data_IF_464868385855
#
_entry.id   IF_464868385855
#
_cell.length_a   1.000
_cell.length_b   1.000
_cell.length_c   1.000
_cell.angle_alpha   90.00
_cell.angle_beta   90.00
_cell.angle_gamma   90.00
#
_symmetry.space_group_name_H-M   'P 1'
#
loop_
_entity.id
_entity.type
_entity.pdbx_description
1 polymer ?
#
# COMPACT_ATOMS: atom_id res chain seq x y z
N UNK A 1 26.70 8.34 -1.64
CA UNK A 1 26.34 8.52 -2.77
C UNK A 1 25.56 9.71 -3.48
N UNK A 2 25.75 9.97 -3.95
CA UNK A 2 25.33 11.20 -4.26
C UNK A 2 23.69 11.49 -4.66
N UNK A 3 23.67 12.41 -4.73
CA UNK A 3 21.50 13.16 -5.02
C UNK A 3 21.10 12.63 -5.91
N UNK A 4 22.44 12.69 -7.42
CA UNK A 4 21.92 12.45 -8.91
C UNK A 4 22.26 10.77 -8.99
N UNK A 5 23.43 10.22 -8.25
CA UNK A 5 23.81 8.53 -8.31
C UNK A 5 22.54 7.88 -7.61
N UNK A 6 21.95 8.80 -6.19
CA UNK A 6 20.59 8.23 -6.19
C UNK A 6 19.32 7.98 -6.61
N UNK A 7 19.10 9.58 -6.95
CA UNK A 7 17.64 9.47 -8.58
C UNK A 7 17.70 8.59 -9.90
N UNK A 8 19.05 8.08 -10.26
CA UNK A 8 19.76 7.45 -11.28
C UNK A 8 19.41 5.97 -10.57
N UNK A 9 19.59 5.40 -9.76
CA UNK A 9 19.24 4.18 -9.02
C UNK A 9 17.89 3.72 -8.67
N UNK A 10 17.14 4.49 -8.15
CA UNK A 10 15.69 4.88 -7.95
C UNK A 10 14.68 4.62 -8.99
N UNK A 11 15.26 5.76 -10.01
CA UNK A 11 14.94 5.40 -11.55
C UNK A 11 15.03 4.12 -11.90
N UNK A 12 16.18 3.35 -11.99
CA UNK A 12 16.21 2.09 -12.41
C UNK A 12 15.42 0.96 -12.08
N UNK A 13 15.20 1.06 -10.37
CA UNK A 13 15.21 0.31 -9.84
C UNK A 13 13.42 0.34 -10.06
N UNK A 14 12.59 1.41 -10.76
CA UNK A 14 11.08 1.66 -10.97
C UNK A 14 11.29 0.53 -12.45
N UNK A 15 12.38 0.95 -13.16
CA UNK A 15 11.89 0.29 -14.21
C UNK A 15 12.22 -1.45 -14.49
N UNK A 16 12.66 -1.79 -13.38
CA UNK A 16 13.03 -3.17 -12.93
C UNK A 16 11.99 -3.59 -12.13
N UNK A 17 11.05 -3.45 -11.48
CA UNK A 17 9.72 -3.47 -11.08
C UNK A 17 8.61 -3.58 -12.13
N UNK A 18 8.61 -2.35 -12.95
CA UNK A 18 7.82 -2.43 -14.17
C UNK A 18 8.25 -3.87 -15.30
N UNK A 19 9.37 -3.65 -15.19
CA UNK A 19 9.46 -5.10 -16.05
C UNK A 19 9.42 -6.36 -15.39
N UNK A 20 9.45 -6.42 -13.95
CA UNK A 20 8.09 -7.68 -13.11
C UNK A 20 7.09 -7.76 -13.53
N UNK A 21 6.63 -6.78 -13.40
CA UNK A 21 5.20 -6.78 -13.92
C UNK A 21 4.79 -7.28 -15.01
N UNK A 22 5.32 -6.98 -16.13
CA UNK A 22 5.49 -6.98 -17.78
C UNK A 22 5.67 -8.72 -17.51
N UNK A 23 6.63 -8.96 -16.84
CA UNK A 23 6.96 -10.66 -17.22
C UNK A 23 5.69 -11.81 -16.19
N UNK A 24 5.33 -11.07 -15.41
CA UNK A 24 4.48 -11.85 -14.45
C UNK A 24 3.46 -11.77 -15.00
N UNK A 25 2.69 -10.72 -15.64
CA UNK A 25 1.20 -10.17 -16.17
C UNK A 25 1.28 -11.51 -18.07
N UNK A 26 2.57 -11.46 -18.41
CA UNK A 26 2.63 -12.85 -19.67
C UNK A 26 2.77 -13.93 -18.92
N UNK A 27 3.31 -14.37 -17.82
CA UNK A 27 3.15 -15.95 -17.40
C UNK A 27 1.79 -16.24 -16.79
N UNK A 28 1.28 -15.14 -16.36
CA UNK A 28 -0.32 -15.23 -15.89
C UNK A 28 -1.09 -15.45 -16.81
N UNK A 29 -1.01 -15.20 -18.06
CA UNK A 29 -1.90 -15.01 -19.34
C UNK A 29 -1.40 -16.66 -19.92
N UNK A 30 -0.14 -17.37 -19.86
CA UNK A 30 0.33 -18.74 -20.19
C UNK A 30 -0.38 -19.85 -19.74
N UNK A 31 -0.90 -19.48 -17.74
CA UNK A 31 -1.22 -20.68 -17.12
C UNK A 31 -2.64 -21.00 -16.71
N UNK A 32 -3.18 -22.25 -17.00
CA UNK A 32 -4.33 -22.41 -16.88
C UNK A 32 -4.73 -22.79 -15.33
N UNK A 33 -3.48 -22.97 -14.55
CA UNK A 33 -4.09 -23.03 -13.20
C UNK A 33 -4.16 -22.03 -12.57
N UNK A 34 -5.48 -22.07 -11.41
CA UNK A 34 -5.54 -20.80 -11.30
C UNK A 34 -5.46 -20.51 -9.91
N UNK A 35 -4.65 -21.66 -9.26
CA UNK A 35 -3.63 -21.17 -7.82
C UNK A 35 -3.05 -20.50 -8.28
N UNK A 36 -2.30 -20.92 -9.15
CA UNK A 36 -0.82 -20.44 -9.81
C UNK A 36 -0.98 -19.07 -10.31
N UNK A 37 -2.29 -18.85 -11.47
CA UNK A 37 -2.49 -17.20 -11.42
C UNK A 37 -2.86 -16.56 -10.85
N UNK A 38 -3.33 -16.90 -9.39
CA UNK A 38 -3.79 -15.91 -8.40
C UNK A 38 -2.61 -15.08 -7.75
N UNK A 39 -1.85 -16.36 -7.26
CA UNK A 39 -0.76 -16.31 -6.77
C UNK A 39 0.48 -15.10 -7.40
N UNK A 40 0.61 -15.67 -8.46
CA UNK A 40 1.47 -14.78 -9.59
C UNK A 40 0.80 -12.98 -9.90
N UNK A 41 -0.66 -13.30 -9.36
CA UNK A 41 -0.96 -12.00 -9.56
C UNK A 41 -0.67 -10.82 -8.44
N UNK A 42 -0.98 -11.63 -7.18
CA UNK A 42 -0.26 -11.08 -5.73
C UNK A 42 1.09 -10.52 -6.51
N UNK A 43 2.29 -11.61 -6.26
CA UNK A 43 3.66 -10.59 -6.61
C UNK A 43 3.15 -9.71 -7.81
N UNK A 44 2.78 -9.64 -8.61
CA UNK A 44 2.76 -8.81 -9.89
C UNK A 44 2.15 -7.30 -9.14
N UNK A 45 1.36 -7.34 -8.12
CA UNK A 45 0.10 -6.26 -7.42
C UNK A 45 1.72 -5.72 -6.08
N UNK A 46 2.62 -6.85 -5.46
CA UNK A 46 3.59 -6.03 -5.19
C UNK A 46 4.48 -5.58 -5.06
N UNK A 47 5.20 -5.72 -6.81
CA UNK A 47 5.74 -5.36 -7.22
C UNK A 47 5.26 -3.72 -8.46
N UNK A 48 4.05 -3.60 -8.46
CA UNK A 48 3.40 -2.53 -8.61
C UNK A 48 3.60 -1.32 -6.97
N UNK A 49 3.43 -2.05 -6.29
CA UNK A 49 3.15 -1.42 -4.87
C UNK A 49 4.61 -0.81 -4.54
N UNK A 50 5.98 -1.59 -4.39
CA UNK A 50 7.12 -1.56 -4.87
C UNK A 50 7.49 0.40 -5.90
N UNK A 51 7.25 -0.57 -6.97
CA UNK A 51 7.40 0.93 -8.11
C UNK A 51 6.70 2.55 -7.36
N UNK A 52 5.80 2.38 -6.91
CA UNK A 52 5.07 3.39 -6.32
C UNK A 52 5.31 3.92 -5.32
N UNK A 53 5.81 3.05 -4.17
CA UNK A 53 7.36 3.67 -2.99
C UNK A 53 8.48 4.32 -3.62
N UNK A 54 8.63 3.68 -4.95
CA UNK A 54 9.89 4.54 -5.41
C UNK A 54 9.52 5.58 -6.02
N UNK A 55 8.56 5.87 -6.92
CA UNK A 55 8.26 7.16 -6.93
C UNK A 55 7.26 8.39 -6.11
N UNK A 56 6.93 7.67 -4.60
CA UNK A 56 6.57 8.69 -3.59
C UNK A 56 8.39 8.71 -3.55
N UNK A 57 9.30 8.46 -3.11
CA UNK A 57 10.58 9.03 -2.96
C UNK A 57 11.27 9.98 -3.98
N UNK A 58 11.18 9.89 -5.31
CA UNK A 58 11.34 10.71 -5.83
C UNK A 58 10.88 11.86 -6.38
N UNK A 59 9.41 12.15 -5.89
CA UNK A 59 8.50 13.47 -5.71
C UNK A 59 8.02 13.73 -4.65
N UNK A 60 8.58 13.38 -3.58
CA UNK A 60 8.40 14.29 -2.27
C UNK A 60 9.41 15.61 -1.73
N UNK A 61 10.34 16.13 -2.93
CA UNK A 61 10.66 16.92 -2.72
C UNK A 61 9.71 18.40 -4.03
N UNK A 62 8.59 17.61 -4.80
CA UNK A 62 7.50 18.22 -5.26
C UNK A 62 6.00 18.56 -5.12
N UNK A 63 6.00 17.75 -4.13
CA UNK A 63 4.27 18.04 -3.51
C UNK A 63 3.90 19.10 -3.36
N UNK A 64 2.68 19.33 -4.41
CA UNK A 64 2.53 20.64 -3.81
C UNK A 64 1.42 20.98 -3.00
N UNK A 65 1.53 21.42 -2.17
CA UNK A 65 0.24 21.63 -1.38
C UNK A 65 -1.10 21.29 -1.31
N UNK A 66 -1.50 20.65 -1.10
CA UNK A 66 -3.23 20.51 -1.94
C UNK A 66 -4.26 21.85 -1.66
N UNK A 67 -4.47 21.89 -2.65
CA UNK A 67 -5.79 23.64 -2.55
C UNK A 67 -6.91 22.89 -1.37
N UNK A 68 -7.58 24.36 -1.27
CA UNK A 68 -8.24 24.05 0.18
C UNK A 68 -9.92 23.21 -0.67
N UNK A 69 -9.99 23.04 -1.38
CA UNK A 69 -11.36 22.38 -2.14
C UNK A 69 -10.92 21.06 -2.19
N UNK A 70 -9.61 20.72 -2.38
CA UNK A 70 -9.09 19.34 -2.49
C UNK A 70 -9.32 18.58 -1.21
N UNK A 71 -8.89 19.45 0.23
CA UNK A 71 -8.30 18.71 0.94
C UNK A 71 -9.89 18.37 1.54
N UNK A 72 -11.06 19.17 1.30
CA UNK A 72 -12.15 18.18 2.08
C UNK A 72 -12.77 17.28 1.67
N UNK A 73 -12.66 17.21 -0.03
CA UNK A 73 -13.15 15.73 -0.84
C UNK A 73 -12.16 14.48 -0.17
N UNK A 74 -11.11 14.91 -0.31
CA UNK A 74 -10.00 13.92 -0.14
C UNK A 74 -9.75 13.40 1.51
N UNK A 75 -9.92 14.32 2.82
CA UNK A 75 -10.69 14.35 3.68
C UNK A 75 -11.64 13.54 4.24
N UNK A 76 -13.02 13.42 3.37
CA UNK A 76 -14.21 12.78 3.91
C UNK A 76 -14.08 11.23 2.95
N UNK A 77 -13.14 11.08 1.96
CA UNK A 77 -12.89 9.75 0.87
C UNK A 77 -11.90 9.03 2.01
N UNK A 78 -11.25 9.50 2.62
CA UNK A 78 -10.42 8.37 3.64
C UNK A 78 -11.30 8.65 4.89
N UNK A 79 -11.89 9.09 5.40
CA UNK A 79 -13.14 8.68 6.33
C UNK A 79 -13.55 7.51 6.04
N UNK A 80 -14.26 7.92 5.25
CA UNK A 80 -15.56 6.84 4.77
C UNK A 80 -14.25 5.44 4.82
N UNK A 81 -13.38 5.60 3.96
CA UNK A 81 -12.58 4.13 3.51
C UNK A 81 -12.18 3.57 5.21
N UNK A 82 -11.79 4.41 6.31
CA UNK A 82 -11.52 3.99 7.68
C UNK A 82 -12.90 3.09 7.98
N UNK A 83 -13.87 3.42 8.02
CA UNK A 83 -15.01 3.02 8.44
C UNK A 83 -15.62 1.40 7.47
N UNK A 84 -15.33 1.99 6.03
CA UNK A 84 -15.54 0.60 5.13
C UNK A 84 -13.88 -0.42 5.68
N UNK A 85 -12.86 -0.38 6.23
CA UNK A 85 -12.58 -0.82 6.65
C UNK A 85 -12.42 -1.67 7.98
N UNK A 86 -12.92 -0.62 8.55
CA UNK A 86 -13.81 -1.45 10.24
C UNK A 86 -14.78 -2.99 10.24
N UNK A 87 -15.80 -2.23 8.86
CA UNK A 87 -16.98 -3.38 8.67
C UNK A 87 -16.14 -4.65 8.10
N UNK A 88 -14.95 -4.74 7.10
CA UNK A 88 -14.44 -5.20 6.67
C UNK A 88 -13.36 -6.57 7.95
N UNK A 89 -12.83 -5.76 8.97
CA UNK A 89 -12.60 -6.22 9.83
C UNK A 89 -13.23 -7.37 10.74
N UNK A 90 -14.53 -6.39 10.99
CA UNK A 90 -15.31 -7.55 11.64
C UNK A 90 -16.30 -8.73 11.26
N UNK A 91 -16.01 -8.18 9.38
CA UNK A 91 -16.53 -9.37 8.63
C UNK A 91 -15.33 -10.55 8.46
N UNK A 92 -13.68 -10.41 8.74
CA UNK A 92 -13.17 -11.61 8.53
C UNK A 92 -13.09 -12.04 10.31
N UNK A 93 -13.05 -11.20 11.25
CA UNK A 93 -13.38 -12.09 12.62
C UNK A 93 -13.68 -12.88 12.92
N UNK A 94 -15.39 -12.79 12.21
CA UNK A 94 -16.93 -13.57 11.91
C UNK A 94 -16.42 -14.73 11.39
N UNK A 95 -15.82 -14.50 10.64
CA UNK A 95 -15.23 -15.97 9.92
C UNK A 95 -14.45 -16.75 10.30
N UNK A 96 -12.81 -16.08 10.93
CA UNK A 96 -12.31 -16.98 11.72
C UNK A 96 -12.90 -17.46 12.65
N UNK A 97 -13.86 -16.94 13.63
CA UNK A 97 -14.47 -17.51 14.89
C UNK A 97 -15.09 -18.89 13.95
N UNK A 98 -15.79 -19.07 12.35
CA UNK A 98 -16.50 -20.11 12.35
C UNK A 98 -16.00 -20.88 11.47
N UNK A 99 -14.39 -20.92 11.02
CA UNK A 99 -13.53 -21.41 10.01
C UNK A 99 -12.95 -22.66 11.28
N UNK A 100 -13.54 -24.15 10.83
CA UNK A 100 -12.63 -25.09 11.68
C UNK A 100 -11.32 -25.45 10.76
N UNK A 101 -11.03 -25.34 9.63
CA UNK A 101 -9.70 -25.56 9.15
C UNK A 101 -8.99 -24.28 9.37
N UNK A 102 -7.74 -25.14 10.14
CA UNK A 102 -6.43 -24.04 10.46
C UNK A 102 -5.43 -23.61 9.63
N UNK A 103 -5.77 -24.10 8.62
CA UNK A 103 -4.76 -23.71 7.51
C UNK A 103 -5.72 -21.93 6.59
N UNK A 104 -6.90 -22.43 6.71
CA UNK A 104 -7.46 -21.10 6.57
C UNK A 104 -7.81 -20.27 6.96
N UNK A 105 -8.05 -20.60 8.76
CA UNK A 105 -7.76 -19.69 9.68
C UNK A 105 -6.68 -18.71 9.58
N UNK A 106 -5.09 -19.16 9.30
CA UNK A 106 -4.49 -18.57 9.61
C UNK A 106 -4.13 -17.51 8.56
N UNK A 107 -4.98 -18.26 7.06
CA UNK A 107 -4.47 -17.46 6.09
C UNK A 107 -5.53 -16.07 6.18
N UNK A 108 -6.37 -16.38 7.09
CA UNK A 108 -7.82 -15.19 7.19
C UNK A 108 -6.75 -13.96 8.27
N UNK A 109 -6.80 -14.86 9.35
CA UNK A 109 -5.76 -14.03 10.54
C UNK A 109 -4.89 -12.89 10.00
N UNK A 110 -3.73 -13.33 8.77
CA UNK A 110 -3.43 -12.82 8.16
C UNK A 110 -3.53 -11.26 7.31
N UNK A 111 -4.51 -11.80 6.91
CA UNK A 111 -5.41 -10.85 5.91
C UNK A 111 -5.76 -9.61 7.30
N UNK A 112 -6.87 -9.93 8.22
CA UNK A 112 -6.46 -9.26 9.42
C UNK A 112 -5.77 -8.59 10.10
N UNK A 113 -4.72 -9.10 10.05
CA UNK A 113 -3.32 -8.12 10.43
C UNK A 113 -2.96 -7.00 9.42
N UNK A 114 -3.09 -7.49 7.96
CA UNK A 114 -2.71 -6.91 6.88
C UNK A 114 -3.31 -5.54 7.05
N UNK A 115 -5.11 -6.01 6.99
CA UNK A 115 -5.87 -4.84 7.32
C UNK A 115 -6.18 -3.81 8.85
N UNK A 116 -5.14 -4.32 10.09
CA UNK A 116 -5.35 -3.67 10.64
C UNK A 116 -4.26 -2.24 10.88
N UNK A 117 -3.22 -2.85 9.75
CA UNK A 117 -2.36 -2.20 9.15
C UNK A 117 -2.51 -0.88 8.18
N UNK A 118 -3.17 -1.43 7.43
CA UNK A 118 -3.69 -0.69 6.15
C UNK A 118 -4.50 1.03 6.99
N UNK A 119 -5.36 0.01 8.06
CA UNK A 119 -6.52 1.19 9.14
C UNK A 119 -5.80 2.63 9.46
N UNK A 120 -4.48 1.87 10.50
CA UNK A 120 -3.65 2.91 11.39
C UNK A 120 -2.63 3.45 9.92
N UNK A 121 -2.73 2.95 9.08
CA UNK A 121 -1.99 3.97 7.92
C UNK A 121 -2.64 5.05 7.08
N UNK A 122 -4.85 4.58 6.94
CA UNK A 122 -4.83 6.05 6.16
C UNK A 122 -5.65 6.48 6.96
N UNK A 123 -5.86 6.40 8.78
CA UNK A 123 -6.20 7.51 9.78
C UNK A 123 -4.86 8.31 9.88
N UNK A 124 -3.60 7.72 10.01
CA UNK A 124 -2.55 8.72 9.43
C UNK A 124 -2.23 9.89 8.21
N UNK A 125 -2.47 9.33 6.82
CA UNK A 125 -2.80 9.84 6.25
C UNK A 125 -3.45 11.18 5.85
N UNK A 126 -4.87 10.26 6.65
CA UNK A 126 -6.25 11.34 6.91
C UNK A 126 -5.67 12.45 7.87
N UNK A 127 -5.09 12.43 8.78
CA UNK A 127 -4.25 13.35 9.66
C UNK A 127 -3.49 14.15 9.33
N UNK A 128 -2.42 13.54 8.59
CA UNK A 128 -1.38 14.47 7.67
C UNK A 128 -2.30 15.47 6.25
N UNK A 129 -3.12 14.98 5.97
CA UNK A 129 -3.57 15.89 4.99
C UNK A 129 -4.61 17.11 5.77
N UNK A 130 -5.38 16.51 6.77
CA UNK A 130 -6.05 17.22 7.64
C UNK A 130 -5.07 18.73 8.04
N UNK A 131 -4.17 18.78 8.29
CA UNK A 131 -3.43 19.49 9.10
C UNK A 131 -2.59 20.96 7.97
N UNK A 132 -3.20 21.58 8.19
CA UNK A 132 -2.54 22.79 7.10
C UNK A 132 -1.15 23.23 7.26
N UNK A 133 -0.05 22.76 8.19
CA UNK A 133 0.88 22.82 8.77
C UNK A 133 1.85 21.75 8.81
N UNK A 134 1.31 20.57 7.95
CA UNK A 134 1.97 19.40 7.45
C UNK A 134 3.59 19.53 7.02
N UNK A 135 4.48 19.39 7.14
CA UNK A 135 5.92 19.91 6.60
C UNK A 135 6.29 18.04 5.77
N UNK A 136 7.35 18.28 4.97
CA UNK A 136 7.78 17.28 4.10
C UNK A 136 8.38 16.54 4.74
N UNK A 137 9.21 16.87 6.42
CA UNK A 137 9.47 16.14 7.43
C UNK A 137 8.51 15.26 8.21
N UNK A 138 7.43 15.53 8.39
CA UNK A 138 6.06 14.98 8.72
C UNK A 138 5.79 13.94 7.63
N UNK A 139 6.30 14.13 6.55
CA UNK A 139 5.43 12.61 5.48
C UNK A 139 6.76 11.92 5.62
N UNK A 140 7.84 12.34 5.86
CA UNK A 140 9.46 11.77 6.29
C UNK A 140 9.00 10.93 7.18
N UNK A 141 8.96 10.86 8.34
CA UNK A 141 8.56 10.17 9.50
C UNK A 141 7.64 9.25 9.07
N UNK A 142 6.19 9.57 8.76
CA UNK A 142 5.28 8.83 8.58
C UNK A 142 5.75 7.49 7.23
N UNK A 143 6.42 8.01 6.32
CA UNK A 143 6.89 6.79 5.17
C UNK A 143 7.80 5.93 6.05
N UNK A 144 9.09 6.22 6.99
CA UNK A 144 10.25 5.97 7.62
C UNK A 144 8.87 5.11 8.59
N UNK A 145 8.52 5.33 9.47
CA UNK A 145 7.20 4.60 10.37
C UNK A 145 6.35 3.09 9.41
N UNK A 146 5.90 3.92 8.27
CA UNK A 146 4.84 2.84 6.96
C UNK A 146 6.30 1.43 6.94
N UNK A 147 7.01 1.79 6.70
CA UNK A 147 8.38 0.91 6.08
C UNK A 147 8.50 0.23 7.36
N UNK A 148 8.42 0.12 8.96
CA UNK A 148 8.65 -0.80 9.76
C UNK A 148 7.05 -1.11 10.60
N UNK A 149 6.13 -0.56 9.97
CA UNK A 149 4.40 -1.33 10.22
C UNK A 149 4.62 -2.90 9.44
N UNK A 150 5.56 -2.91 8.25
CA UNK A 150 5.28 -3.77 7.44
C UNK A 150 6.54 -5.20 8.14
N UNK A 151 7.00 -5.31 9.31
CA UNK A 151 7.78 -6.42 10.32
C UNK A 151 6.62 -6.85 11.12
#
# INVERSE_FOLDING_TARGET
MNPQELEENIQKMIKDERKTVSHLGNTIKKTKNNVIKILMQILLIDSLKHAKILEIILSMQKTPKLESSELGEVAQHLKEHVEEEKIMMENFEDMVDKVEDQKIRFLLENIITDEKRHHNIVERITELVVDSETSDDAWWDFLYRYSRLTK
#
